data_IF_055104281391
#
_entry.id   IF_055104281391
#
_cell.length_a   1.000
_cell.length_b   1.000
_cell.length_c   1.000
_cell.angle_alpha   90.00
_cell.angle_beta   90.00
_cell.angle_gamma   90.00
#
_symmetry.space_group_name_H-M   'P 1'
#
loop_
_entity.id
_entity.type
_entity.pdbx_description
1 polymer ?
#
# COMPACT_ATOMS: atom_id res chain seq x y z
N UNK A 1 -9.50 24.80 61.00
CA UNK A 1 -10.42 24.87 62.30
C UNK A 1 -11.47 23.68 62.29
N UNK A 2 -10.71 22.57 62.75
CA UNK A 2 -11.72 21.51 62.71
C UNK A 2 -12.11 20.98 61.96
N UNK A 3 -12.13 19.38 61.44
CA UNK A 3 -12.22 18.00 61.68
C UNK A 3 -13.02 17.28 60.44
N UNK A 4 -12.96 16.69 59.28
CA UNK A 4 -12.34 15.49 59.25
C UNK A 4 -14.10 14.81 58.48
N UNK A 5 -13.88 13.68 58.13
CA UNK A 5 -12.87 12.15 57.72
C UNK A 5 -12.98 12.61 55.72
N UNK A 6 -11.67 12.59 55.22
CA UNK A 6 -10.83 11.50 55.53
C UNK A 6 -11.58 9.86 54.95
N UNK A 7 -11.07 9.75 53.38
CA UNK A 7 -10.26 8.92 53.26
C UNK A 7 -9.55 8.80 52.08
N UNK A 8 -8.22 8.93 51.93
CA UNK A 8 -7.36 8.39 50.30
C UNK A 8 -6.05 7.39 50.32
N UNK A 9 -5.65 7.58 49.43
CA UNK A 9 -4.79 6.95 48.73
C UNK A 9 -3.71 6.22 49.75
N UNK A 10 -3.25 4.99 49.23
CA UNK A 10 -2.13 4.13 48.88
C UNK A 10 -1.55 3.06 49.39
N UNK A 11 -0.95 2.31 48.48
CA UNK A 11 0.23 1.19 48.79
C UNK A 11 0.45 -0.18 49.36
N UNK A 12 0.56 -1.15 48.82
CA UNK A 12 1.39 -2.20 49.22
C UNK A 12 0.92 -3.29 49.91
N UNK A 13 1.11 -4.51 50.10
CA UNK A 13 1.92 -5.35 49.41
C UNK A 13 1.34 -7.17 49.78
N UNK A 14 1.93 -8.14 49.63
CA UNK A 14 1.83 -9.07 50.17
C UNK A 14 0.44 -10.05 50.48
N UNK A 15 0.06 -11.23 49.55
CA UNK A 15 -0.30 -12.43 49.64
C UNK A 15 0.35 -13.12 49.05
N UNK A 16 1.31 -13.86 48.51
CA UNK A 16 1.42 -14.99 47.84
C UNK A 16 1.31 -16.55 48.88
N UNK A 17 0.44 -17.18 47.78
CA UNK A 17 0.57 -18.61 47.89
C UNK A 17 -0.32 -19.42 47.79
N UNK A 18 0.46 -20.11 46.69
CA UNK A 18 0.06 -21.65 46.58
C UNK A 18 -1.55 -22.13 45.99
N UNK A 19 -1.43 -22.40 44.45
CA UNK A 19 -1.82 -23.54 43.76
C UNK A 19 -1.14 -23.80 42.79
N UNK A 20 -0.26 -25.04 42.52
CA UNK A 20 0.73 -25.39 41.71
C UNK A 20 -0.24 -26.11 40.34
N UNK A 21 -0.68 -25.41 39.38
CA UNK A 21 -0.79 -26.37 37.99
C UNK A 21 0.48 -26.84 37.49
N UNK A 22 0.73 -27.78 37.31
CA UNK A 22 1.97 -28.24 36.42
C UNK A 22 1.42 -28.10 34.76
N UNK A 23 2.35 -26.84 34.20
CA UNK A 23 2.30 -27.01 32.93
C UNK A 23 3.31 -28.05 32.29
N UNK A 24 2.64 -28.82 31.51
CA UNK A 24 2.69 -29.61 30.37
C UNK A 24 4.02 -28.84 29.90
N UNK A 25 5.26 -29.21 29.51
CA UNK A 25 6.04 -28.93 28.15
C UNK A 25 5.50 -29.33 27.15
N UNK A 26 5.32 -28.25 26.36
CA UNK A 26 4.55 -29.19 24.81
C UNK A 26 3.79 -27.84 23.84
N UNK A 27 3.28 -26.58 24.44
CA UNK A 27 2.61 -26.06 23.67
C UNK A 27 3.52 -24.69 23.25
N UNK A 28 3.77 -24.58 21.94
CA UNK A 28 4.49 -23.45 21.70
C UNK A 28 3.84 -22.24 21.26
N UNK A 29 4.88 -21.32 21.89
CA UNK A 29 4.40 -19.65 21.98
C UNK A 29 3.92 -19.58 20.59
N UNK A 30 3.36 -20.11 19.64
CA UNK A 30 2.79 -19.59 18.07
C UNK A 30 1.93 -19.13 18.26
N UNK A 31 0.23 -18.86 19.29
CA UNK A 31 -0.84 -18.70 19.82
C UNK A 31 -0.79 -17.12 19.57
N UNK A 32 0.67 -16.57 20.12
CA UNK A 32 0.48 -14.76 20.36
C UNK A 32 0.66 -14.24 18.72
N UNK A 33 0.92 -14.91 18.46
CA UNK A 33 1.35 -14.13 16.79
C UNK A 33 0.68 -14.52 16.07
N UNK A 34 -0.47 -15.28 16.17
CA UNK A 34 -1.49 -15.89 15.18
C UNK A 34 -3.27 -14.82 15.67
N UNK A 35 -2.94 -14.68 17.19
CA UNK A 35 -4.43 -13.76 17.51
C UNK A 35 -5.02 -12.35 16.73
N UNK A 36 -3.23 -11.21 17.27
CA UNK A 36 -3.48 -10.29 16.52
C UNK A 36 -3.70 -10.60 14.74
N UNK A 37 -2.97 -11.28 14.33
CA UNK A 37 -3.65 -10.99 12.58
C UNK A 37 -4.89 -11.80 12.21
N UNK A 38 -5.19 -12.75 12.65
CA UNK A 38 -6.58 -13.73 13.10
C UNK A 38 -7.88 -12.28 13.36
N UNK A 39 -7.40 -11.48 14.15
CA UNK A 39 -8.83 -10.66 13.97
C UNK A 39 -8.85 -9.36 12.71
N UNK A 40 -7.66 -9.27 12.41
CA UNK A 40 -8.00 -8.54 10.89
C UNK A 40 -8.26 -9.60 9.46
N UNK A 41 -7.81 -10.74 9.67
CA UNK A 41 -7.91 -11.93 8.59
C UNK A 41 -9.75 -11.91 8.95
N UNK A 42 -10.45 -12.19 9.68
CA UNK A 42 -11.62 -12.23 10.41
C UNK A 42 -12.79 -11.19 9.63
N UNK A 43 -12.10 -10.17 8.24
CA UNK A 43 -13.27 -8.86 7.93
C UNK A 43 -13.94 -9.65 7.19
N UNK A 44 -14.91 -10.12 7.68
CA UNK A 44 -16.00 -10.43 7.31
C UNK A 44 -17.00 -10.32 8.27
N UNK A 45 -17.80 -9.34 7.46
CA UNK A 45 -19.54 -9.19 7.76
C UNK A 45 -19.89 -9.32 6.65
N UNK A 46 -20.74 -11.04 7.08
CA UNK A 46 -21.77 -11.64 5.90
C UNK A 46 -20.70 -12.63 4.91
N UNK A 47 -20.36 -12.65 4.97
CA UNK A 47 -19.22 -13.92 4.10
C UNK A 47 -18.77 -13.07 2.93
N UNK A 48 -18.14 -11.82 3.05
CA UNK A 48 -17.48 -11.75 1.93
C UNK A 48 -16.13 -10.65 2.42
N UNK A 49 -14.73 -11.34 2.18
CA UNK A 49 -13.56 -10.39 2.48
C UNK A 49 -13.24 -9.56 1.80
N UNK A 50 -13.69 -8.04 2.07
CA UNK A 50 -12.95 -7.03 1.62
C UNK A 50 -12.41 -6.16 2.70
N UNK A 51 -11.24 -7.30 3.24
CA UNK A 51 -10.32 -6.66 4.04
C UNK A 51 -9.31 -5.54 3.90
N UNK A 52 -8.83 -4.71 4.85
CA UNK A 52 -7.51 -4.12 4.58
C UNK A 52 -6.63 -4.51 5.68
N UNK A 53 -5.84 -4.48 5.67
CA UNK A 53 -4.90 -4.20 7.09
C UNK A 53 -5.58 -3.15 8.47
N UNK A 54 -6.16 -2.48 7.79
CA UNK A 54 -6.99 -1.02 8.32
C UNK A 54 -8.20 -1.68 8.70
N UNK A 55 -8.50 -1.80 9.84
CA UNK A 55 -10.17 -1.86 9.83
C UNK A 55 -11.17 -0.52 9.08
N UNK A 56 -10.61 0.21 9.22
CA UNK A 56 -11.14 1.81 9.24
C UNK A 56 -10.29 2.38 8.02
N UNK A 57 -11.71 2.23 6.37
CA UNK A 57 -11.15 2.60 5.84
C UNK A 57 -11.54 4.31 5.43
N UNK A 58 -10.76 4.89 5.51
CA UNK A 58 -11.10 6.45 5.57
C UNK A 58 -11.45 7.07 4.00
N UNK A 59 -12.76 6.54 4.40
CA UNK A 59 -13.60 7.53 2.96
C UNK A 59 -13.92 9.10 3.37
N UNK A 60 -13.48 9.73 2.98
CA UNK A 60 -13.87 10.83 3.10
C UNK A 60 -14.70 12.18 1.57
N UNK A 61 -15.44 12.41 2.49
CA UNK A 61 -16.18 13.35 0.77
C UNK A 61 -16.49 14.47 1.61
N UNK A 62 -16.82 15.50 0.05
CA UNK A 62 -16.52 16.52 0.38
C UNK A 62 -18.06 17.07 0.98
N UNK A 63 -19.01 16.35 1.08
CA UNK A 63 -20.43 16.53 1.88
C UNK A 63 -20.35 16.61 3.57
N UNK A 64 -19.32 16.17 3.99
CA UNK A 64 -18.90 16.24 5.29
C UNK A 64 -18.35 17.39 5.34
N UNK A 65 -18.14 18.54 5.27
CA UNK A 65 -17.74 20.02 5.80
C UNK A 65 -18.39 20.26 6.56
N UNK A 66 -18.42 19.73 7.78
CA UNK A 66 -19.37 20.02 8.69
C UNK A 66 -18.51 21.21 9.11
N UNK A 67 -19.32 22.84 9.48
CA UNK A 67 -18.56 23.53 10.09
C UNK A 67 -17.60 23.70 11.38
N UNK A 68 -17.84 22.91 11.99
CA UNK A 68 -17.22 23.37 13.18
C UNK A 68 -15.75 23.33 13.68
N UNK A 69 -15.38 24.04 14.65
CA UNK A 69 -14.17 24.13 14.44
C UNK A 69 -13.84 23.20 15.40
N UNK A 70 -12.91 22.31 14.24
CA UNK A 70 -11.72 21.06 14.64
C UNK A 70 -11.03 21.57 14.86
N UNK A 71 -9.96 21.12 15.90
CA UNK A 71 -8.42 21.67 16.24
C UNK A 71 -7.28 20.16 15.85
N UNK A 72 -6.27 20.83 15.81
CA UNK A 72 -5.30 19.55 15.57
C UNK A 72 -5.58 18.65 16.44
N UNK A 73 -5.35 17.39 16.11
CA UNK A 73 -5.07 16.30 16.99
C UNK A 73 -3.41 16.38 17.66
N UNK A 74 -2.94 17.45 18.68
CA UNK A 74 -1.69 17.09 19.21
C UNK A 74 -0.98 16.01 20.03
N UNK A 75 -1.54 14.85 20.19
CA UNK A 75 -1.73 13.83 20.82
C UNK A 75 -1.41 12.35 20.00
N UNK A 76 -2.23 13.04 18.95
CA UNK A 76 -1.69 11.67 17.30
C UNK A 76 -0.72 12.57 16.84
N UNK A 77 -0.51 13.83 16.40
CA UNK A 77 0.90 13.90 16.46
C UNK A 77 2.07 13.49 17.42
N UNK A 78 1.89 14.02 18.88
CA UNK A 78 3.11 13.03 19.65
C UNK A 78 3.33 11.95 19.22
N UNK A 79 2.59 10.91 19.09
CA UNK A 79 2.59 9.56 19.00
C UNK A 79 3.01 9.20 17.63
N UNK A 80 2.54 10.11 16.48
CA UNK A 80 3.08 9.57 15.15
C UNK A 80 5.01 9.63 15.29
N UNK A 81 5.54 10.80 16.16
CA UNK A 81 6.84 11.24 15.95
C UNK A 81 7.59 10.23 16.82
N UNK A 82 6.97 9.32 18.47
CA UNK A 82 7.17 8.30 19.12
C UNK A 82 7.41 7.14 17.88
N UNK A 83 6.22 6.67 17.82
CA UNK A 83 6.16 5.85 16.89
C UNK A 83 7.63 5.74 15.41
N UNK A 84 7.50 6.97 14.88
CA UNK A 84 8.74 7.30 13.81
C UNK A 84 9.40 6.98 14.35
N UNK A 85 9.69 7.19 15.43
CA UNK A 85 11.78 6.69 16.33
C UNK A 85 11.59 5.27 16.40
N UNK A 86 10.77 4.56 17.29
CA UNK A 86 10.48 3.51 17.30
C UNK A 86 11.17 2.23 16.08
N UNK A 87 10.11 3.04 15.20
CA UNK A 87 9.85 2.08 14.01
C UNK A 87 11.57 2.11 13.36
N UNK A 88 11.92 3.60 12.84
CA UNK A 88 13.49 3.69 12.78
C UNK A 88 14.37 2.71 13.35
N UNK A 89 14.64 2.92 14.99
CA UNK A 89 15.29 2.15 15.84
C UNK A 89 14.68 0.54 15.28
N UNK A 90 13.84 -0.21 15.38
CA UNK A 90 13.84 -1.73 14.76
C UNK A 90 14.34 -2.14 13.74
N UNK A 91 13.99 -1.38 12.25
CA UNK A 91 14.55 -1.55 11.35
C UNK A 91 15.76 -1.37 11.23
N UNK A 92 16.76 -0.85 11.79
CA UNK A 92 17.99 -0.35 11.60
C UNK A 92 18.30 -1.50 12.50
N UNK A 93 18.11 -2.51 13.20
CA UNK A 93 18.40 -4.02 13.87
C UNK A 93 18.47 -4.96 13.35
N UNK A 94 17.28 -4.98 12.22
CA UNK A 94 16.84 -5.91 11.29
C UNK A 94 18.04 -7.09 10.27
N UNK A 95 18.69 -5.53 10.28
CA UNK A 95 20.05 -6.26 8.84
C UNK A 95 21.17 -6.98 10.09
N UNK A 96 21.40 -6.28 11.43
CA UNK A 96 22.18 -6.87 11.99
C UNK A 96 22.04 -8.60 12.46
N UNK A 97 20.79 -8.48 13.09
CA UNK A 97 20.15 -9.70 13.58
C UNK A 97 19.55 -11.16 12.55
N UNK A 98 19.94 -10.24 10.82
CA UNK A 98 20.00 -11.27 9.87
C UNK A 98 21.22 -11.58 9.99
N UNK A 99 22.09 -11.07 9.73
CA UNK A 99 23.75 -11.40 9.74
C UNK A 99 24.20 -12.36 10.90
N UNK A 100 23.52 -11.53 12.36
CA UNK A 100 24.18 -12.78 13.08
C UNK A 100 23.06 -14.03 13.19
N UNK A 101 22.02 -14.15 13.05
CA UNK A 101 21.26 -15.31 12.33
C UNK A 101 22.19 -16.19 11.10
N UNK A 102 22.44 -15.44 10.18
CA UNK A 102 23.09 -16.15 8.85
C UNK A 102 24.75 -16.82 9.41
N UNK A 103 25.11 -16.05 10.29
CA UNK A 103 26.99 -16.47 10.90
C UNK A 103 26.30 -17.68 11.50
N UNK A 104 25.01 -17.98 12.47
CA UNK A 104 25.02 -19.09 13.04
C UNK A 104 24.46 -20.34 12.19
N UNK A 105 23.99 -19.72 11.58
CA UNK A 105 22.92 -20.53 10.50
C UNK A 105 24.07 -21.40 9.20
N UNK A 106 25.31 -20.46 9.13
CA UNK A 106 25.91 -20.90 7.83
C UNK A 106 25.33 -20.60 6.40
N UNK A 107 23.86 -19.76 6.74
CA UNK A 107 23.54 -19.07 5.53
C UNK A 107 23.87 -17.50 5.03
N UNK A 108 22.62 -16.52 4.11
CA UNK A 108 23.44 -15.40 3.53
C UNK A 108 22.09 -14.95 4.41
N UNK A 109 23.07 -13.75 4.82
CA UNK A 109 21.95 -12.43 5.52
C UNK A 109 20.53 -12.23 4.72
N UNK A 110 20.84 -11.93 3.69
CA UNK A 110 19.71 -11.91 2.67
C UNK A 110 18.35 -13.25 2.87
N UNK A 111 18.68 -14.31 2.69
CA UNK A 111 18.23 -15.56 2.68
C UNK A 111 17.41 -15.59 4.02
N UNK A 112 17.97 -15.42 5.16
CA UNK A 112 17.44 -15.34 6.67
C UNK A 112 16.81 -14.09 6.57
N UNK A 113 16.49 -13.19 6.56
CA UNK A 113 16.13 -11.63 6.26
C UNK A 113 14.44 -12.16 5.32
N UNK A 114 14.82 -12.70 4.28
CA UNK A 114 13.85 -12.72 3.46
C UNK A 114 12.86 -14.47 3.65
N UNK A 115 13.13 -15.20 4.41
CA UNK A 115 12.83 -16.67 4.63
C UNK A 115 11.81 -15.73 5.67
N UNK A 116 12.56 -14.71 7.00
CA UNK A 116 11.92 -14.39 8.23
C UNK A 116 10.82 -13.57 8.41
N UNK A 117 10.86 -12.68 7.06
CA UNK A 117 9.76 -11.97 6.17
C UNK A 117 8.95 -12.57 6.02
N UNK A 118 8.98 -13.72 5.20
CA UNK A 118 8.11 -14.23 4.51
C UNK A 118 7.11 -14.91 5.43
N UNK A 119 7.53 -15.43 6.57
CA UNK A 119 7.39 -16.42 7.50
C UNK A 119 6.34 -15.31 8.51
N UNK A 120 6.55 -13.80 9.04
CA UNK A 120 5.77 -13.64 9.11
C UNK A 120 5.19 -12.44 9.27
N UNK A 121 4.18 -12.86 7.37
CA UNK A 121 3.76 -12.53 6.98
C UNK A 121 2.59 -13.32 6.51
N UNK A 122 1.19 -13.38 6.99
CA UNK A 122 0.24 -13.87 7.20
C UNK A 122 -0.65 -14.42 5.87
N UNK A 123 -0.10 -13.65 4.72
CA UNK A 123 -0.84 -13.24 3.52
C UNK A 123 0.04 -13.62 2.52
N UNK A 124 1.50 -14.04 3.09
CA UNK A 124 2.47 -14.31 2.30
C UNK A 124 2.06 -15.16 0.99
N UNK A 125 1.59 -16.59 1.68
CA UNK A 125 0.70 -17.78 0.53
C UNK A 125 -0.39 -17.39 0.00
N UNK A 126 -0.52 -16.16 -0.18
CA UNK A 126 -1.91 -15.69 -1.60
C UNK A 126 -0.72 -15.38 -2.83
N UNK A 127 0.18 -15.14 -2.67
CA UNK A 127 1.29 -14.83 -3.61
C UNK A 127 2.04 -16.24 -3.84
N UNK A 128 2.71 -16.86 -2.98
CA UNK A 128 3.95 -18.03 -3.24
C UNK A 128 3.29 -19.36 -2.64
N UNK A 129 1.93 -19.44 -2.80
CA UNK A 129 1.76 -20.41 -2.20
C UNK A 129 2.50 -22.14 -2.72
N UNK A 130 2.34 -23.05 -2.08
CA UNK A 130 2.81 -24.44 -2.45
C UNK A 130 2.09 -24.81 -3.29
N UNK A 131 0.41 -25.12 -3.34
CA UNK A 131 -0.72 -24.93 -3.70
C UNK A 131 -1.06 -24.03 -5.05
N UNK A 132 -0.14 -23.50 -5.39
CA UNK A 132 -0.23 -22.30 -6.37
C UNK A 132 -1.18 -21.03 -6.09
N UNK A 133 0.13 -20.41 -5.26
CA UNK A 133 -0.51 -18.78 -5.17
C UNK A 133 -1.21 -18.22 -6.16
N UNK A 134 -1.61 -16.98 -5.93
CA UNK A 134 -2.16 -15.86 -6.92
C UNK A 134 -1.16 -15.28 -8.14
N UNK A 135 0.36 -15.64 -7.61
CA UNK A 135 1.31 -15.51 -8.06
C UNK A 135 1.54 -16.45 -9.90
N UNK A 136 0.66 -17.49 -9.87
CA UNK A 136 0.55 -18.42 -11.06
C UNK A 136 -0.11 -17.80 -11.92
N UNK A 137 -1.21 -16.68 -11.34
CA UNK A 137 -2.30 -16.02 -12.55
C UNK A 137 -1.92 -15.10 -12.97
N UNK A 138 -0.86 -14.56 -12.05
CA UNK A 138 -0.17 -12.33 -13.13
C UNK A 138 0.84 -12.81 -12.92
N UNK A 139 1.52 -11.74 -13.84
CA UNK A 139 3.03 -11.66 -13.64
C UNK A 139 3.59 -11.28 -12.41
N UNK A 140 3.02 -10.38 -11.71
CA UNK A 140 3.56 -10.04 -10.55
C UNK A 140 2.69 -9.74 -9.10
N UNK A 141 2.96 -9.64 -7.94
CA UNK A 141 1.92 -9.10 -7.13
C UNK A 141 1.18 -7.78 -7.02
N UNK A 142 1.51 -6.82 -8.08
CA UNK A 142 1.07 -5.60 -8.37
C UNK A 142 -0.48 -5.75 -8.68
N UNK A 143 -0.56 -7.07 -9.49
CA UNK A 143 -1.72 -7.63 -9.79
C UNK A 143 -2.99 -7.56 -8.97
N UNK A 144 -2.28 -8.38 -7.70
CA UNK A 144 -2.97 -8.77 -6.66
C UNK A 144 -3.36 -8.15 -5.90
N UNK A 145 -2.55 -6.68 -5.79
CA UNK A 145 -2.94 -5.53 -5.02
C UNK A 145 -3.85 -5.14 -5.45
N UNK A 146 -3.70 -4.48 -7.21
CA UNK A 146 -5.12 -3.90 -7.69
C UNK A 146 -6.55 -4.70 -7.71
N UNK A 147 -6.45 -6.10 -7.43
CA UNK A 147 -7.53 -6.94 -7.11
C UNK A 147 -7.81 -6.89 -5.87
N UNK A 148 -7.30 -6.85 -5.19
CA UNK A 148 -7.65 -6.18 -3.48
C UNK A 148 -8.66 -5.18 -3.51
N UNK A 149 -7.76 -4.19 -3.80
CA UNK A 149 -8.14 -2.45 -3.99
C UNK A 149 -9.39 -2.96 -4.60
N UNK A 150 -9.69 -3.38 -5.49
CA UNK A 150 -11.19 -3.25 -6.66
C UNK A 150 -11.80 -3.75 -5.96
N UNK A 151 -11.63 -5.25 -5.21
CA UNK A 151 -12.62 -6.21 -3.95
C UNK A 151 -13.22 -5.25 -2.82
N UNK A 152 -12.05 -4.78 -2.39
CA UNK A 152 -12.74 -4.04 -0.85
C UNK A 152 -13.53 -2.62 -1.27
N UNK A 153 -13.84 -1.98 -2.88
CA UNK A 153 -14.25 -1.06 -3.23
C UNK A 153 -15.52 -1.94 -3.98
N UNK A 154 -15.86 -3.21 -3.87
CA UNK A 154 -16.82 -3.70 -4.65
C UNK A 154 -16.99 -3.51 -6.30
N UNK A 155 -15.57 -3.53 -6.39
CA UNK A 155 -15.28 -3.45 -7.95
C UNK A 155 -15.75 -2.46 -9.07
N UNK A 156 -15.43 -1.25 -8.18
CA UNK A 156 -15.94 -0.38 -8.70
C UNK A 156 -14.82 0.48 -9.78
N UNK A 157 -13.25 -0.08 -9.60
CA UNK A 157 -12.35 0.50 -10.57
C UNK A 157 -12.99 -0.52 -12.32
N UNK A 158 -13.57 -1.76 -12.16
CA UNK A 158 -13.51 -2.67 -13.20
C UNK A 158 -15.05 -2.61 -13.59
N UNK A 159 -15.87 -2.36 -12.90
CA UNK A 159 -17.53 -1.96 -13.00
C UNK A 159 -17.77 -0.53 -13.27
N UNK A 160 -17.43 -0.27 -14.47
CA UNK A 160 -17.85 1.17 -14.81
C UNK A 160 -18.69 0.91 -15.70
N UNK A 161 -19.83 2.36 -15.03
CA UNK A 161 -20.69 2.31 -16.15
C UNK A 161 -21.13 3.02 -16.73
N UNK A 162 -20.17 2.54 -17.68
CA UNK A 162 -19.89 2.91 -19.39
C UNK A 162 -19.76 1.32 -20.49
N UNK A 163 -20.44 2.09 -22.27
CA UNK A 163 -20.03 0.78 -22.86
C UNK A 163 -18.52 0.81 -23.11
N UNK A 164 -17.86 1.47 -22.82
CA UNK A 164 -16.51 1.47 -22.71
C UNK A 164 -15.56 1.59 -21.78
N UNK A 165 -15.01 1.13 -21.51
CA UNK A 165 -13.60 1.10 -19.98
C UNK A 165 -11.99 1.47 -20.92
N UNK A 166 -12.09 2.44 -20.48
CA UNK A 166 -10.69 3.07 -21.02
C UNK A 166 -9.84 3.32 -19.17
N UNK A 167 -8.48 3.20 -19.75
CA UNK A 167 -7.63 3.05 -18.39
C UNK A 167 -5.75 3.81 -18.99
N UNK A 168 -5.18 4.24 -18.19
CA UNK A 168 -3.66 4.43 -18.03
C UNK A 168 -3.39 3.90 -16.60
N UNK A 169 -1.61 3.53 -16.86
CA UNK A 169 -1.05 2.80 -16.59
C UNK A 169 0.13 3.88 -16.39
N UNK A 170 0.74 4.92 -15.12
CA UNK A 170 1.69 5.29 -14.82
C UNK A 170 2.52 5.09 -14.02
N UNK A 171 3.97 4.27 -14.90
CA UNK A 171 4.72 3.62 -14.05
C UNK A 171 4.71 2.74 -13.67
N UNK A 172 3.48 1.73 -14.23
CA UNK A 172 3.21 0.22 -13.98
C UNK A 172 4.01 -0.70 -14.32
N UNK A 173 4.89 -0.36 -15.35
CA UNK A 173 5.91 -1.68 -15.53
C UNK A 173 6.12 -2.43 -14.94
N UNK A 174 6.53 -4.08 -15.05
CA UNK A 174 6.20 -4.67 -16.27
C UNK A 174 4.48 -4.71 -16.11
N UNK A 175 3.24 -4.24 -15.91
CA UNK A 175 2.29 -4.26 -16.55
C UNK A 175 1.28 -4.95 -15.18
N UNK A 176 1.36 -4.96 -13.90
CA UNK A 176 0.52 -6.41 -12.95
C UNK A 176 -0.52 -5.14 -12.99
N UNK A 177 -1.00 -4.28 -12.82
CA UNK A 177 -1.81 -3.19 -12.67
C UNK A 177 -3.03 -3.73 -13.87
N UNK A 178 -2.47 -3.14 -15.12
CA UNK A 178 -2.67 -3.25 -16.41
C UNK A 178 -3.41 -4.73 -16.45
N UNK A 179 -2.36 -6.08 -16.19
CA UNK A 179 -2.56 -7.11 -16.48
C UNK A 179 -4.08 -7.52 -15.85
N UNK A 180 -4.29 -6.92 -14.32
CA UNK A 180 -5.80 -7.58 -13.93
C UNK A 180 -6.49 -6.52 -14.28
N UNK A 181 -6.66 -5.48 -14.62
CA UNK A 181 -7.88 -4.27 -15.29
C UNK A 181 -8.31 -5.11 -16.55
N UNK A 182 -7.26 -5.89 -17.54
CA UNK A 182 -7.49 -6.59 -18.72
C UNK A 182 -8.34 -7.61 -18.76
N UNK A 183 -7.85 -8.67 -17.62
CA UNK A 183 -8.21 -10.02 -17.40
C UNK A 183 -9.59 -9.57 -17.33
N UNK A 184 -9.66 -9.18 -15.97
CA UNK A 184 -11.05 -8.50 -15.25
C UNK A 184 -12.20 -8.13 -16.49
N UNK A 185 -11.77 -7.23 -17.18
CA UNK A 185 -12.46 -7.00 -18.00
C UNK A 185 -12.95 -7.98 -19.08
N UNK A 186 -11.75 -8.42 -19.69
CA UNK A 186 -12.50 -9.88 -20.33
C UNK A 186 -13.49 -10.61 -19.53
N UNK A 187 -13.27 -11.25 -18.55
CA UNK A 187 -14.58 -12.14 -17.95
C UNK A 187 -15.92 -11.04 -17.34
N UNK A 188 -16.05 -9.93 -17.12
CA UNK A 188 -17.14 -9.30 -16.84
C UNK A 188 -18.04 -8.13 -17.58
N UNK A 189 -17.22 -7.84 -18.89
CA UNK A 189 -17.64 -7.28 -20.40
C UNK A 189 -18.11 -7.83 -21.07
N UNK A 190 -19.30 -7.63 -21.83
CA UNK A 190 -20.18 -8.55 -22.36
C UNK A 190 -19.82 -7.45 -24.10
N UNK A 191 -19.64 -6.15 -23.50
CA UNK A 191 -19.94 -5.66 -24.91
C UNK A 191 -18.76 -4.45 -25.09
N UNK A 192 -18.53 -3.62 -25.70
CA UNK A 192 -17.97 -2.78 -26.20
C UNK A 192 -16.13 -2.78 -25.81
N UNK A 193 -15.32 -1.98 -26.04
CA UNK A 193 -14.16 -1.59 -26.34
C UNK A 193 -13.28 -1.74 -24.53
N UNK A 194 -12.25 -2.54 -24.58
CA UNK A 194 -11.41 -1.70 -23.31
C UNK A 194 -10.12 -1.56 -23.82
N UNK A 195 -9.72 -0.14 -23.92
CA UNK A 195 -8.40 0.34 -23.92
C UNK A 195 -7.21 0.59 -22.79
N UNK A 196 -5.95 -0.05 -22.88
CA UNK A 196 -5.24 0.48 -21.76
C UNK A 196 -4.51 1.58 -22.31
N UNK A 197 -3.51 2.17 -21.72
CA UNK A 197 -2.07 3.21 -22.10
C UNK A 197 -1.36 2.98 -21.10
N UNK A 198 0.02 2.35 -21.47
CA UNK A 198 1.46 2.56 -20.38
C UNK A 198 1.74 3.51 -20.55
N UNK A 199 2.74 4.21 -20.01
CA UNK A 199 4.11 5.09 -19.82
C UNK A 199 5.15 4.46 -18.43
N UNK A 200 6.25 4.25 -18.62
CA UNK A 200 6.85 3.81 -17.40
C UNK A 200 8.25 4.17 -18.17
N UNK A 201 9.49 4.23 -17.47
CA UNK A 201 10.81 4.52 -17.42
C UNK A 201 11.17 3.88 -18.82
N UNK A 202 12.10 4.02 -19.69
CA UNK A 202 12.84 3.13 -20.66
C UNK A 202 14.58 3.60 -20.70
N UNK A 203 14.71 2.29 -20.21
CA UNK A 203 16.21 2.81 -20.19
C UNK A 203 16.95 3.55 -18.87
N UNK A 204 17.15 4.65 -18.58
CA UNK A 204 17.84 4.50 -17.26
C UNK A 204 17.57 6.02 -17.12
N UNK A 205 17.46 6.08 -15.83
CA UNK A 205 17.89 7.99 -15.41
C UNK A 205 18.36 8.05 -14.09
N UNK A 206 18.52 9.46 -13.38
CA UNK A 206 19.15 9.27 -12.14
C UNK A 206 18.36 8.74 -11.05
N UNK A 207 17.40 7.69 -11.18
CA UNK A 207 16.45 7.38 -10.31
C UNK A 207 16.73 5.32 -10.51
N UNK A 208 17.27 5.09 -11.39
CA UNK A 208 17.85 3.63 -11.81
C UNK A 208 17.26 3.42 -13.39
N UNK A 209 17.14 2.31 -13.26
CA UNK A 209 16.55 1.35 -14.82
C UNK A 209 15.29 1.11 -14.66
N UNK A 210 14.91 1.63 -15.89
CA UNK A 210 13.38 0.94 -16.53
C UNK A 210 13.27 -0.58 -16.59
N UNK A 211 11.44 -1.08 -16.22
CA UNK A 211 11.31 -1.87 -16.37
C UNK A 211 10.43 -2.20 -17.88
N UNK A 212 10.26 -3.35 -18.57
CA UNK A 212 9.65 -3.47 -19.77
C UNK A 212 8.41 -3.49 -19.43
N UNK A 213 7.13 -3.59 -20.57
CA UNK A 213 5.99 -3.98 -20.36
C UNK A 213 5.82 -5.53 -20.75
N UNK A 214 5.28 -5.93 -20.34
CA UNK A 214 4.96 -7.57 -20.00
C UNK A 214 4.08 -7.87 -20.18
N UNK A 215 2.51 -7.34 -21.23
CA UNK A 215 1.21 -7.38 -21.54
C UNK A 215 0.85 -8.65 -22.77
N UNK A 216 1.77 -8.86 -23.75
CA UNK A 216 1.95 -9.36 -25.02
C UNK A 216 0.94 -11.01 -25.03
N UNK A 217 1.18 -11.11 -24.17
CA UNK A 217 0.00 -12.88 -23.66
C UNK A 217 -1.52 -12.55 -23.20
N UNK A 218 -1.77 -11.40 -23.08
CA UNK A 218 -3.21 -10.62 -22.90
C UNK A 218 -3.62 -10.22 -24.53
N UNK A 219 -4.16 -10.93 -25.38
CA UNK A 219 -4.97 -10.69 -26.45
C UNK A 219 -6.41 -11.21 -26.73
N UNK A 220 -6.87 -10.44 -26.70
CA UNK A 220 -8.63 -10.58 -27.11
C UNK A 220 -9.52 -9.63 -28.24
N UNK A 221 -10.31 -9.78 -28.97
CA UNK A 221 -11.15 -8.91 -29.80
C UNK A 221 -11.56 -7.79 -29.39
N UNK A 222 -11.51 -7.74 -28.49
CA UNK A 222 -12.18 -6.03 -27.25
C UNK A 222 -11.42 -5.52 -26.69
N UNK A 223 -9.95 -6.05 -26.59
CA UNK A 223 -8.88 -5.52 -25.47
C UNK A 223 -7.33 -4.82 -26.22
N UNK A 224 -7.07 -3.90 -25.85
CA UNK A 224 -6.13 -3.12 -26.58
C UNK A 224 -5.50 -2.41 -25.52
N UNK A 225 -4.23 -2.65 -25.29
CA UNK A 225 -3.23 -2.16 -24.90
C UNK A 225 -2.15 -1.72 -25.24
N UNK A 226 -1.63 -0.03 -25.58
CA UNK A 226 -0.69 0.64 -26.10
C UNK A 226 0.65 1.00 -25.21
N UNK A 227 1.81 1.29 -25.10
CA UNK A 227 2.59 1.69 -24.37
C UNK A 227 3.38 3.17 -25.32
N UNK A 228 3.51 3.85 -24.29
CA UNK A 228 4.08 5.18 -24.58
C UNK A 228 5.12 5.59 -24.31
N UNK A 229 6.29 6.48 -25.20
CA UNK A 229 7.73 6.48 -24.45
C UNK A 229 7.60 8.09 -24.21
N UNK A 230 6.58 8.69 -24.18
CA UNK A 230 6.36 10.01 -24.66
C UNK A 230 6.58 10.49 -25.91
N UNK A 231 7.03 12.01 -25.96
CA UNK A 231 8.08 13.06 -26.69
C UNK A 231 9.36 12.38 -27.07
N UNK A 232 10.25 12.52 -26.03
CA UNK A 232 11.57 11.88 -26.12
C UNK A 232 11.69 10.54 -26.19
N UNK A 233 10.59 9.76 -26.23
CA UNK A 233 10.76 7.88 -26.31
C UNK A 233 11.21 7.48 -24.78
N UNK A 234 11.52 8.18 -23.80
CA UNK A 234 11.89 7.82 -22.44
C UNK A 234 11.36 7.19 -21.66
N UNK A 235 9.74 7.52 -21.98
CA UNK A 235 8.63 7.50 -20.60
C UNK A 235 8.80 7.90 -19.33
N UNK A 236 10.08 8.78 -19.27
CA UNK A 236 10.35 9.56 -18.31
C UNK A 236 9.19 10.09 -17.87
N UNK A 237 8.33 10.34 -16.37
CA UNK A 237 7.23 11.07 -15.82
C UNK A 237 7.92 12.24 -15.46
N UNK A 238 9.06 12.35 -15.38
CA UNK A 238 9.63 13.77 -14.79
C UNK A 238 9.22 14.66 -16.30
N UNK A 239 9.37 14.09 -17.19
CA UNK A 239 9.49 15.03 -18.43
C UNK A 239 7.71 15.15 -18.52
N UNK A 240 7.18 16.44 -18.37
CA UNK A 240 6.03 16.73 -18.73
C UNK A 240 5.57 16.92 -20.17
N UNK A 241 6.44 16.85 -20.77
CA UNK A 241 6.30 16.81 -22.54
C UNK A 241 6.17 15.21 -23.29
N UNK A 242 6.86 14.19 -22.21
CA UNK A 242 6.20 12.81 -22.11
C UNK A 242 4.91 12.76 -22.00
N UNK A 243 4.08 13.00 -20.40
CA UNK A 243 2.86 13.09 -20.36
C UNK A 243 2.25 13.69 -21.52
N UNK A 244 2.44 14.85 -22.07
CA UNK A 244 1.81 15.86 -23.00
C UNK A 244 1.82 14.72 -24.11
N UNK A 245 2.96 13.98 -24.71
CA UNK A 245 2.61 13.00 -25.99
C UNK A 245 1.80 11.80 -25.61
N UNK A 246 1.64 11.46 -24.87
CA UNK A 246 0.64 10.14 -23.80
C UNK A 246 -0.61 10.58 -24.34
N UNK A 247 -0.87 12.07 -23.88
CA UNK A 247 -2.66 12.53 -24.09
C UNK A 247 -2.57 12.54 -24.94
N UNK A 248 -2.22 13.47 -26.25
CA UNK A 248 -2.06 13.72 -27.80
C UNK A 248 -2.49 12.24 -28.66
N UNK A 249 -1.48 10.90 -28.05
CA UNK A 249 -1.84 9.82 -28.68
C UNK A 249 -2.89 8.70 -28.37
N UNK A 250 -3.05 8.96 -26.92
CA UNK A 250 -4.44 8.54 -26.21
C UNK A 250 -5.87 9.35 -27.31
N UNK A 251 -5.40 10.52 -27.54
CA UNK A 251 -6.68 11.93 -27.83
C UNK A 251 -6.70 11.15 -29.82
N UNK A 252 -5.48 11.12 -30.52
CA UNK A 252 -5.53 10.59 -31.28
C UNK A 252 -6.16 9.39 -32.02
N UNK A 253 -5.74 8.29 -31.01
CA UNK A 253 -6.04 6.90 -31.33
C UNK A 253 -8.08 6.62 -31.12
N UNK A 254 -8.50 7.42 -29.58
CA UNK A 254 -9.79 7.29 -29.57
C UNK A 254 -10.46 8.13 -30.73
N UNK A 255 -9.88 9.05 -31.26
CA UNK A 255 -10.93 9.92 -32.17
C UNK A 255 -10.72 9.33 -33.46
N UNK A 256 -9.39 8.20 -33.99
CA UNK A 256 -9.08 7.88 -35.07
C UNK A 256 -10.60 6.65 -35.09
N UNK A 257 -10.50 5.94 -33.87
CA UNK A 257 -11.36 4.79 -33.70
C UNK A 257 -13.03 4.95 -33.21
N UNK A 258 -13.17 6.33 -33.32
CA UNK A 258 -14.32 7.15 -33.11
C UNK A 258 -15.26 6.91 -31.85
N UNK A 259 -14.63 6.79 -30.73
CA UNK A 259 -14.53 6.27 -29.34
C UNK A 259 -14.43 7.40 -28.50
N UNK A 260 -15.46 7.24 -27.37
CA UNK A 260 -15.83 8.29 -26.88
C UNK A 260 -15.81 8.05 -25.02
N UNK A 261 -15.12 8.52 -23.98
CA UNK A 261 -14.67 9.56 -23.79
C UNK A 261 -13.08 9.35 -24.56
N UNK A 262 -12.60 10.86 -24.75
CA UNK A 262 -11.29 11.29 -25.26
C UNK A 262 -10.29 10.85 -24.81
N UNK A 263 -10.83 10.41 -22.81
CA UNK A 263 -9.95 10.87 -21.61
C UNK A 263 -9.86 9.63 -21.11
N UNK A 264 -9.39 9.20 -19.67
CA UNK A 264 -9.65 7.86 -19.19
C UNK A 264 -10.62 7.82 -17.88
N UNK A 265 -11.07 6.66 -18.03
CA UNK A 265 -12.27 6.50 -16.53
C UNK A 265 -11.51 5.72 -15.46
N UNK A 266 -10.08 5.40 -15.97
CA UNK A 266 -9.39 5.24 -14.34
C UNK A 266 -7.69 5.29 -15.18
N UNK A 267 -7.05 6.15 -14.04
CA UNK A 267 -5.37 6.29 -13.59
C UNK A 267 -5.09 5.39 -12.68
N UNK A 268 -3.82 4.66 -12.57
CA UNK A 268 -3.41 3.64 -12.07
C UNK A 268 -1.64 4.42 -11.67
N UNK A 269 -1.35 4.60 -11.01
CA UNK A 269 -0.08 4.79 -10.53
C UNK A 269 0.47 4.22 -9.49
N UNK A 270 1.83 3.12 -9.74
CA UNK A 270 2.17 2.38 -8.81
C UNK A 270 3.84 2.59 -8.78
N UNK A 271 4.70 3.99 -8.77
CA UNK A 271 5.76 4.26 -9.12
C UNK A 271 6.63 3.90 -7.86
N UNK A 272 7.82 3.39 -8.36
CA UNK A 272 9.00 3.64 -7.55
C UNK A 272 10.07 3.40 -7.34
N UNK A 273 10.94 3.44 -6.93
CA UNK A 273 12.69 3.41 -7.25
C UNK A 273 13.38 2.92 -6.35
N UNK A 274 14.50 2.14 -6.81
CA UNK A 274 15.77 1.18 -5.52
C UNK A 274 15.83 1.80 -4.25
N UNK A 275 16.62 3.12 -4.55
CA UNK A 275 16.87 4.15 -3.54
C UNK A 275 15.62 4.55 -2.62
N UNK A 276 14.74 4.44 -3.00
CA UNK A 276 13.16 4.83 -2.06
C UNK A 276 12.71 3.55 -1.26
N UNK A 277 12.93 2.57 -2.07
CA UNK A 277 12.63 1.33 -1.14
C UNK A 277 13.40 0.66 -0.06
N UNK A 278 14.96 0.91 -0.11
CA UNK A 278 15.61 0.97 1.18
C UNK A 278 16.06 1.93 1.79
N UNK A 279 15.36 2.79 1.84
CA UNK A 279 15.62 4.23 2.69
C UNK A 279 14.34 4.50 4.12
N UNK A 280 14.93 4.96 5.09
CA UNK A 280 14.08 5.43 6.34
C UNK A 280 12.99 6.44 5.81
N UNK A 281 13.52 7.20 4.84
CA UNK A 281 12.91 8.53 4.28
C UNK A 281 12.25 8.46 3.12
N UNK A 282 11.40 7.42 2.90
CA UNK A 282 10.32 6.90 1.83
C UNK A 282 9.58 8.09 1.32
N UNK A 283 8.86 8.72 2.26
CA UNK A 283 7.84 9.76 2.04
C UNK A 283 9.01 10.93 1.16
N UNK A 284 9.92 11.47 1.80
CA UNK A 284 10.29 12.32 1.19
C UNK A 284 11.35 12.33 -0.39
N UNK A 285 11.92 10.68 -0.51
CA UNK A 285 12.46 10.73 -1.68
C UNK A 285 11.59 10.07 -2.72
N UNK A 286 9.92 9.75 -2.69
CA UNK A 286 9.29 9.54 -3.54
C UNK A 286 8.32 10.87 -3.96
N UNK A 287 8.04 12.20 -3.04
CA UNK A 287 7.29 13.21 -3.53
C UNK A 287 7.37 13.57 -4.58
N UNK A 288 8.56 13.73 -5.33
CA UNK A 288 8.62 14.21 -6.80
C UNK A 288 8.09 12.93 -7.36
N UNK A 289 7.95 12.29 -7.23
CA UNK A 289 7.67 10.99 -8.37
C UNK A 289 5.96 11.11 -8.30
N UNK A 290 5.30 10.99 -7.03
CA UNK A 290 4.32 10.95 -6.52
C UNK A 290 3.44 12.39 -7.00
N UNK A 291 4.07 13.70 -7.23
CA UNK A 291 3.73 14.83 -7.78
C UNK A 291 3.58 14.47 -9.31
N UNK A 292 4.40 14.15 -9.64
CA UNK A 292 4.50 13.59 -11.44
C UNK A 292 3.03 13.07 -11.72
N UNK A 293 3.20 11.99 -11.16
CA UNK A 293 1.79 10.98 -10.97
C UNK A 293 0.69 11.93 -10.74
N UNK A 294 0.69 12.29 -9.77
CA UNK A 294 -0.75 13.55 -9.82
C UNK A 294 -1.27 14.37 -10.80
N UNK A 295 0.09 15.02 -11.46
CA UNK A 295 -0.20 16.08 -12.06
C UNK A 295 -0.38 14.85 -13.83
N UNK A 296 0.02 14.16 -13.95
CA UNK A 296 -0.09 13.46 -15.12
C UNK A 296 -1.46 12.76 -15.58
N UNK A 297 -1.99 12.45 -13.92
CA UNK A 297 -3.49 11.94 -14.09
C UNK A 297 -4.56 12.58 -14.18
N UNK A 298 -4.45 13.86 -13.50
CA UNK A 298 -5.12 15.24 -13.48
C UNK A 298 -5.25 15.45 -15.34
N UNK A 299 -4.09 15.75 -16.11
CA UNK A 299 -4.35 15.58 -17.60
C UNK A 299 -5.11 14.66 -18.59
N UNK A 300 -4.69 13.67 -17.87
CA UNK A 300 -5.35 12.37 -18.88
C UNK A 300 -6.87 11.46 -17.85
N UNK A 301 -7.47 12.32 -16.98
CA UNK A 301 -8.80 11.81 -16.67
C UNK A 301 -9.54 12.15 -17.39
N UNK A 302 -11.01 12.15 -17.17
CA UNK A 302 -11.96 12.59 -17.57
C UNK A 302 -12.86 13.23 -16.36
N UNK A 303 -13.51 14.17 -16.44
CA UNK A 303 -14.80 14.01 -15.25
C UNK A 303 -15.70 13.14 -15.23
N UNK A 304 -15.23 12.82 -13.81
CA UNK A 304 -15.99 11.74 -12.88
C UNK A 304 -15.03 10.59 -12.93
N UNK A 305 -13.59 10.70 -13.35
CA UNK A 305 -12.83 9.24 -13.74
C UNK A 305 -12.17 9.13 -12.67
N UNK A 306 -11.79 8.33 -12.16
CA UNK A 306 -10.86 7.69 -10.86
C UNK A 306 -9.12 7.72 -11.27
N UNK A 307 -8.95 8.01 -9.59
CA UNK A 307 -6.96 8.01 -9.38
C UNK A 307 -6.94 7.17 -8.50
N UNK A 308 -6.41 5.66 -8.53
CA UNK A 308 -5.34 4.62 -7.71
C UNK A 308 -4.04 5.25 -7.78
N UNK A 309 -3.56 5.74 -6.78
CA UNK A 309 -1.67 6.44 -6.44
C UNK A 309 -1.34 5.72 -5.31
N UNK A 310 -0.25 4.96 -5.53
CA UNK A 310 0.73 4.53 -4.31
C UNK A 310 1.64 5.44 -3.23
N UNK A 311 1.67 5.62 -2.08
CA UNK A 311 2.02 6.77 -1.22
C UNK A 311 2.60 6.09 0.12
N UNK A 312 4.08 6.81 -0.08
CA UNK A 312 4.27 6.22 1.73
C UNK A 312 4.17 6.94 2.95
N UNK A 313 3.51 8.34 2.75
CA UNK A 313 3.48 8.77 4.10
C UNK A 313 2.38 9.89 3.75
N UNK A 314 2.00 10.55 4.94
CA UNK A 314 1.59 11.88 4.31
C UNK A 314 1.69 12.87 5.27
N UNK A 315 3.26 12.95 6.05
CA UNK A 315 3.75 13.61 7.14
C UNK A 315 4.69 14.89 6.60
N UNK A 316 4.97 14.69 4.84
CA UNK A 316 5.61 16.53 4.31
C UNK A 316 4.85 17.13 4.57
N UNK A 317 4.73 18.53 4.27
CA UNK A 317 4.31 19.99 3.95
C UNK A 317 4.02 19.86 2.47
N UNK A 318 4.45 19.01 1.47
CA UNK A 318 4.31 19.12 -0.05
C UNK A 318 3.50 18.03 0.01
N UNK A 319 3.14 16.74 0.54
CA UNK A 319 2.22 15.60 0.48
C UNK A 319 0.46 16.37 0.86
N UNK A 320 1.09 16.95 2.18
CA UNK A 320 -0.04 17.63 2.80
C UNK A 320 -0.79 18.18 2.09
N UNK A 321 -0.22 19.22 1.46
CA UNK A 321 -0.72 20.30 -0.02
C UNK A 321 -1.28 19.60 -1.13
N UNK A 322 -0.76 18.37 -1.37
CA UNK A 322 -1.18 17.49 -2.62
C UNK A 322 -2.30 17.02 -2.06
N UNK A 323 -2.56 16.44 -0.86
CA UNK A 323 -3.66 15.37 -0.51
C UNK A 323 -4.58 16.45 -0.38
N UNK A 324 -4.74 17.76 0.30
CA UNK A 324 -5.59 18.90 -0.08
C UNK A 324 -6.00 19.60 -0.90
N UNK A 325 -5.18 19.46 -1.92
CA UNK A 325 -5.57 19.94 -3.68
C UNK A 325 -6.27 18.31 -4.21
N UNK A 326 -5.90 17.56 -3.80
CA UNK A 326 -7.01 15.83 -4.38
C UNK A 326 -8.40 15.93 -3.33
N UNK A 327 -8.04 16.59 -2.40
CA UNK A 327 -9.54 16.45 -1.43
C UNK A 327 -10.65 17.15 -2.34
N UNK A 328 -9.60 18.54 -2.87
CA UNK A 328 -10.98 19.38 -3.50
C UNK A 328 -11.28 18.89 -4.79
N UNK A 329 -10.28 18.49 -5.72
CA UNK A 329 -10.28 17.97 -6.86
C UNK A 329 -11.13 16.74 -7.30
N UNK A 330 -11.31 16.19 -6.06
CA UNK A 330 -12.26 14.41 -6.55
C UNK A 330 -13.58 14.68 -5.14
N UNK A 331 -14.53 14.18 -5.50
CA UNK A 331 -15.78 13.58 -4.93
C UNK A 331 -15.45 12.98 -3.41
N UNK A 332 -14.73 12.16 -3.68
CA UNK A 332 -14.25 11.06 -2.73
C UNK A 332 -13.02 11.19 -2.20
N UNK A 333 -12.22 10.62 -1.20
CA UNK A 333 -11.02 9.85 -1.50
C UNK A 333 -11.03 8.70 -0.17
N UNK A 334 -10.70 7.37 -0.84
CA UNK A 334 -10.84 6.00 0.02
C UNK A 334 -9.11 6.06 0.46
N UNK A 335 -8.52 6.13 1.40
CA UNK A 335 -7.18 5.75 1.80
C UNK A 335 -6.94 4.69 2.57
N UNK A 336 -6.35 3.20 1.90
CA UNK A 336 -6.47 2.13 1.98
C UNK A 336 -4.64 1.75 2.27
N UNK A 337 -4.67 0.12 3.10
CA UNK A 337 -3.58 -0.59 3.03
C UNK A 337 -3.89 -2.16 2.20
N UNK A 338 -3.98 -2.93 1.06
CA UNK A 338 -4.43 -3.76 0.72
C UNK A 338 -3.77 -4.86 1.75
N UNK A 339 -4.33 -6.22 1.82
CA UNK A 339 -3.62 -6.94 3.04
C UNK A 339 -2.81 -7.66 1.92
N UNK A 340 -2.80 -7.64 0.66
CA UNK A 340 -1.81 -8.15 -0.30
C UNK A 340 -0.70 -7.44 -1.03
N UNK A 341 -0.32 -6.07 0.00
CA UNK A 341 0.62 -5.28 0.58
C UNK A 341 1.46 -5.63 1.78
N UNK A 342 2.36 -5.75 1.86
CA UNK A 342 3.33 -6.98 3.14
C UNK A 342 2.91 -5.45 4.58
N UNK A 343 2.64 -6.20 5.54
CA UNK A 343 2.39 -5.02 6.77
C UNK A 343 4.02 -4.25 7.05
N UNK A 344 4.69 -4.94 6.89
CA UNK A 344 6.63 -4.09 7.50
C UNK A 344 6.56 -2.89 6.46
N UNK A 345 5.90 -2.85 5.14
CA UNK A 345 5.94 -1.96 4.21
C UNK A 345 5.35 -0.65 4.45
N UNK A 346 5.75 0.77 4.25
CA UNK A 346 4.98 1.95 4.36
C UNK A 346 4.39 2.10 3.37
N UNK A 347 3.85 1.49 2.38
CA UNK A 347 3.20 1.35 0.77
C UNK A 347 2.12 1.21 1.33
N UNK A 348 1.13 2.18 1.00
CA UNK A 348 -0.70 2.48 0.97
C UNK A 348 -1.09 2.67 -0.09
N UNK A 349 -2.37 2.88 -0.55
CA UNK A 349 -3.04 3.78 -1.41
C UNK A 349 -4.16 4.71 -1.29
N UNK A 350 -3.95 5.74 -2.48
CA UNK A 350 -5.03 6.46 -1.95
C UNK A 350 -5.82 6.66 -3.61
N UNK A 351 -7.44 6.39 -3.35
CA UNK A 351 -8.59 5.95 -4.48
C UNK A 351 -9.16 7.32 -4.31
N UNK A 352 -8.98 8.43 -5.28
CA UNK A 352 -9.66 9.60 -5.59
C UNK A 352 -10.90 9.22 -6.65
N UNK A 353 -11.93 9.45 -6.14
CA UNK A 353 -13.19 8.94 -7.86
C UNK A 353 -13.74 10.33 -7.08
N UNK A 354 -14.40 10.62 -8.28
CA UNK A 354 -15.17 11.78 -8.88
C UNK A 354 -14.37 12.73 -9.67
N UNK A 355 -13.43 12.81 -10.17
CA UNK A 355 -12.44 13.74 -10.52
C UNK A 355 -13.33 14.79 -11.56
N UNK A 356 -13.30 16.22 -10.60
CA UNK A 356 -14.62 17.13 -11.03
C UNK A 356 -14.23 18.15 -12.48
N UNK A 357 -12.67 17.93 -12.90
CA UNK A 357 -12.07 18.13 -14.33
C UNK A 357 -11.85 19.37 -13.63
N UNK A 358 -10.70 20.21 -14.21
CA UNK A 358 -10.36 20.97 -14.15
C UNK A 358 -10.22 21.69 -15.91
N UNK A 359 -10.37 22.96 -16.57
CA UNK A 359 -10.45 23.33 -17.46
C UNK A 359 -8.61 23.94 -17.22
N UNK A 360 -7.91 24.07 -17.94
CA UNK A 360 -6.81 24.79 -18.52
C UNK A 360 -5.69 24.12 -17.49
N UNK A 361 -5.69 22.90 -16.86
CA UNK A 361 -4.86 22.36 -16.01
C UNK A 361 -3.57 22.37 -16.61
N UNK A 362 -2.29 22.64 -16.16
CA UNK A 362 -1.16 22.65 -16.04
C UNK A 362 -0.47 22.06 -15.09
N UNK A 363 0.07 20.73 -15.50
CA UNK A 363 0.37 20.02 -14.21
C UNK A 363 2.02 20.93 -13.20
N UNK A 364 2.87 21.28 -14.57
CA UNK A 364 3.94 22.08 -13.85
C UNK A 364 3.98 23.23 -12.94
N UNK A 365 2.74 24.14 -13.53
CA UNK A 365 2.18 24.72 -12.36
C UNK A 365 2.10 24.46 -11.41
N UNK A 366 1.00 23.36 -11.81
CA UNK A 366 -0.02 22.97 -9.98
C UNK A 366 1.33 22.72 -9.25
N UNK A 367 2.63 21.50 -9.83
CA UNK A 367 3.56 21.26 -9.00
C UNK A 367 4.13 22.17 -7.97
N UNK A 368 4.52 23.72 -9.21
CA UNK A 368 5.25 24.39 -8.90
C UNK A 368 4.65 25.29 -7.48
N UNK A 369 3.34 25.39 -7.68
CA UNK A 369 2.58 26.08 -6.44
C UNK A 369 2.14 24.77 -5.36
N UNK A 370 2.75 23.79 -5.41
CA UNK A 370 2.68 22.79 -4.18
C UNK A 370 4.02 23.15 -3.57
N UNK A 371 5.10 22.50 -4.31
CA UNK A 371 5.93 22.66 -3.41
C UNK A 371 6.73 24.11 -2.87
N UNK A 372 6.15 25.40 -3.78
CA UNK A 372 5.99 26.62 -2.93
C UNK A 372 5.07 27.06 -2.10
N UNK A 373 4.07 26.52 -2.18
CA UNK A 373 2.66 26.70 -1.06
C UNK A 373 3.14 27.06 0.48
N UNK A 374 3.15 27.92 1.49
CA UNK A 374 2.67 27.87 2.52
C UNK A 374 1.34 27.74 3.46
N UNK A 375 1.99 27.12 4.31
CA UNK A 375 0.49 26.38 4.69
C UNK A 375 -0.10 27.61 5.65
N UNK A 376 -1.61 27.93 5.39
CA UNK A 376 -1.26 29.17 6.72
C UNK A 376 -1.99 28.66 7.72
N UNK A 377 -2.54 29.13 8.75
CA UNK A 377 -3.75 29.04 9.88
C UNK A 377 -5.26 28.80 9.16
N UNK A 378 -5.58 29.58 8.33
CA UNK A 378 -6.60 29.28 7.49
C UNK A 378 -6.87 28.05 6.92
N UNK A 379 -5.96 27.32 6.30
CA UNK A 379 -5.49 26.50 5.49
C UNK A 379 -5.83 25.37 6.80
N UNK A 380 -4.73 25.49 7.88
CA UNK A 380 -5.09 24.48 8.92
C UNK A 380 -6.25 24.16 9.14
N UNK A 381 -7.15 25.02 9.23
CA UNK A 381 -8.61 25.30 10.29
C UNK A 381 -9.33 24.95 9.24
N UNK A 382 -9.09 25.20 7.87
CA UNK A 382 -10.28 24.61 6.35
C UNK A 382 -9.77 23.34 6.51
N UNK A 383 -8.90 22.35 6.25
CA UNK A 383 -8.32 21.16 6.81
C UNK A 383 -8.39 20.27 7.91
N UNK A 384 -8.71 20.79 9.08
CA UNK A 384 -8.11 20.28 10.38
C UNK A 384 -8.79 18.58 9.89
N UNK A 385 -9.97 18.49 10.33
CA UNK A 385 -10.71 17.42 10.05
C UNK A 385 -10.03 16.11 9.00
N UNK A 386 -9.68 16.54 8.05
CA UNK A 386 -9.44 15.83 6.70
C UNK A 386 -7.47 15.45 7.39
N UNK A 387 -6.79 16.59 7.77
CA UNK A 387 -5.50 16.56 8.00
C UNK A 387 -5.59 15.32 9.26
N UNK A 388 -6.36 15.14 10.58
CA UNK A 388 -6.87 14.78 11.19
C UNK A 388 -7.21 13.25 10.77
N UNK A 389 -7.95 13.03 9.92
CA UNK A 389 -7.62 11.45 9.09
C UNK A 389 -7.08 11.03 8.83
N UNK A 390 -5.72 11.80 7.85
CA UNK A 390 -4.17 11.49 7.28
C UNK A 390 -3.49 11.29 8.50
N UNK A 391 -3.38 11.74 9.95
CA UNK A 391 -2.97 11.51 11.00
C UNK A 391 -3.03 10.05 11.44
N UNK A 392 -4.48 10.19 11.67
CA UNK A 392 -5.10 9.18 12.34
C UNK A 392 -4.44 7.29 11.71
N UNK A 393 -4.63 8.06 10.21
CA UNK A 393 -3.70 6.65 9.04
C UNK A 393 -2.61 6.31 9.19
N UNK A 394 -1.88 7.21 9.44
CA UNK A 394 -0.16 7.51 9.25
C UNK A 394 0.00 6.27 11.08
N UNK A 395 -0.37 7.05 12.17
CA UNK A 395 -0.71 6.76 13.15
C UNK A 395 -0.38 4.87 13.03
N UNK A 396 -1.81 4.45 12.56
CA UNK A 396 -2.26 2.95 12.49
C UNK A 396 -1.29 2.45 11.72
N UNK A 397 -0.71 2.83 10.60
CA UNK A 397 0.50 1.97 9.80
C UNK A 397 1.21 1.80 10.41
N UNK A 398 1.89 2.90 11.47
CA UNK A 398 3.24 3.01 12.09
C UNK A 398 3.13 1.81 13.08
N UNK A 399 1.82 1.88 13.32
CA UNK A 399 1.78 0.77 14.57
C UNK A 399 2.06 -0.65 13.68
N UNK A 400 1.16 -0.96 12.69
CA UNK A 400 1.18 -2.18 12.11
C UNK A 400 2.62 -2.45 11.99
N UNK A 401 2.88 -1.66 10.93
CA UNK A 401 4.92 -1.48 10.60
C UNK A 401 5.90 -2.00 11.91
N UNK A 402 5.78 -1.49 12.88
CA UNK A 402 6.47 -1.61 13.70
C UNK A 402 6.13 -2.88 14.78
N UNK A 403 4.97 -3.21 14.66
CA UNK A 403 4.66 -4.72 15.18
C UNK A 403 5.37 -5.64 14.08
N UNK A 404 5.24 -5.54 13.13
CA UNK A 404 5.60 -6.69 11.99
C UNK A 404 7.23 -6.61 11.88
N UNK A 405 7.65 -5.18 12.12
CA UNK A 405 9.24 -5.10 12.60
C UNK A 405 9.45 -6.15 13.25
N UNK A 406 9.27 -5.71 14.74
CA UNK A 406 9.30 -6.45 15.70
C UNK A 406 8.79 -8.48 16.01
N UNK A 407 8.17 -8.25 14.89
CA UNK A 407 7.74 -9.77 14.75
C UNK A 407 8.76 -10.64 13.94
N UNK A 408 9.25 -9.66 12.67
CA UNK A 408 10.86 -10.22 12.01
C UNK A 408 11.59 -10.33 13.24
N UNK A 409 12.07 -9.21 13.46
CA UNK A 409 13.19 -9.07 14.48
C UNK A 409 13.28 -10.22 16.09
N UNK A 410 12.20 -10.53 16.20
CA UNK A 410 12.30 -11.69 17.32
C UNK A 410 11.87 -12.84 16.90
N UNK A 411 11.59 -13.11 15.32
CA UNK A 411 12.22 -14.76 14.20
C UNK A 411 13.42 -14.91 14.09
N UNK A 412 14.10 -13.65 13.62
CA UNK A 412 15.92 -13.82 13.53
C UNK A 412 16.41 -13.60 15.09
N UNK A 413 16.69 -13.36 15.71
CA UNK A 413 17.00 -13.12 17.05
C UNK A 413 16.79 -14.70 17.76
N UNK A 414 15.44 -15.35 17.41
CA UNK A 414 15.23 -16.48 18.37
C UNK A 414 15.82 -17.51 17.40
N UNK A 415 16.31 -17.52 15.88
CA UNK A 415 16.43 -18.56 15.26
C UNK A 415 18.22 -18.68 15.35
N UNK A 416 19.10 -17.51 15.09
CA UNK A 416 20.21 -17.20 16.11
C UNK A 416 20.66 -17.97 17.39
N UNK A 417 19.79 -17.33 18.68
CA UNK A 417 20.29 -18.43 19.99
C UNK A 417 19.87 -19.06 19.88
N UNK A 418 18.62 -20.31 19.13
CA UNK A 418 18.18 -21.45 19.33
C UNK A 418 19.28 -22.38 18.82
N UNK A 419 20.14 -21.75 17.45
CA UNK A 419 21.09 -22.64 17.05
C UNK A 419 22.57 -22.64 17.99
N UNK A 420 23.06 -21.55 18.46
CA UNK A 420 23.97 -21.43 19.64
C UNK A 420 23.75 -22.14 20.58
N UNK A 421 22.43 -22.48 21.28
CA UNK A 421 22.01 -23.38 22.25
C UNK A 421 22.02 -24.76 21.81
N UNK A 422 21.59 -25.20 19.98
CA UNK A 422 21.84 -26.76 19.79
C UNK A 422 23.42 -27.17 19.32
N UNK A 423 24.11 -26.07 18.98
CA UNK A 423 25.74 -26.53 18.98
C UNK A 423 26.26 -26.91 20.73
N UNK A 424 25.38 -27.07 21.57
CA UNK A 424 25.96 -27.15 22.79
C UNK A 424 25.00 -28.63 23.48
N UNK A 425 24.29 -28.92 22.19
CA UNK A 425 23.63 -30.22 22.59
C UNK A 425 23.41 -31.31 21.42
N UNK A 426 24.57 -31.27 20.74
CA UNK A 426 24.88 -32.31 19.69
C UNK A 426 23.88 -33.81 20.04
N UNK A 427 23.11 -34.12 19.87
CA UNK A 427 22.38 -35.43 19.44
C UNK A 427 21.29 -35.30 19.20
N UNK A 428 20.31 -35.25 18.21
CA UNK A 428 18.70 -35.51 17.57
C UNK A 428 18.12 -34.71 17.43
N UNK A 429 17.64 -34.16 16.20
CA UNK A 429 17.00 -33.39 15.43
C UNK A 429 16.51 -32.61 14.69
N UNK A 430 16.46 -32.58 13.59
CA UNK A 430 16.38 -31.05 12.15
C UNK A 430 15.40 -29.84 13.16
N UNK A 431 16.16 -29.00 12.69
CA UNK A 431 15.64 -27.40 12.99
C UNK A 431 14.51 -27.47 13.61
N UNK A 432 13.71 -26.66 14.16
CA UNK A 432 12.03 -26.69 14.08
C UNK A 432 11.52 -25.71 13.54
N UNK A 433 12.48 -24.84 12.52
CA UNK A 433 11.83 -23.67 11.46
C UNK A 433 11.48 -23.90 10.37
N UNK A 434 12.04 -25.44 9.82
CA UNK A 434 11.27 -25.85 8.49
C UNK A 434 9.47 -26.21 8.88
N UNK A 435 9.03 -25.29 9.70
CA UNK A 435 7.12 -25.50 9.42
C UNK A 435 7.14 -24.95 8.45
N UNK A 436 5.76 -25.66 7.72
CA UNK A 436 5.10 -25.09 6.19
C UNK A 436 4.55 -23.19 7.08
N UNK A 437 4.03 -22.65 5.88
CA UNK A 437 3.32 -21.44 6.24
C UNK A 437 2.08 -21.65 6.54
N UNK A 438 1.49 -20.73 7.53
CA UNK A 438 0.49 -20.98 8.18
C UNK A 438 -0.40 -21.40 6.81
N UNK A 439 -1.99 -22.68 6.94
CA UNK A 439 -2.31 -22.28 6.25
C UNK A 439 -3.75 -21.38 6.02
N UNK A 440 -3.30 -20.52 4.76
CA UNK A 440 -4.31 -19.95 4.11
C UNK A 440 -5.12 -20.19 3.30
N UNK A 441 -6.50 -20.17 2.89
CA UNK A 441 -7.33 -20.77 2.13
C UNK A 441 -7.02 -19.55 0.85
N UNK A 442 -6.04 -20.03 0.12
CA UNK A 442 -5.99 -19.36 -1.49
C UNK A 442 -7.58 -19.02 -2.04
N UNK A 443 -7.48 -20.69 -2.04
CA UNK A 443 -9.54 -20.11 -2.87
C UNK A 443 -10.09 -19.22 -2.41
N UNK A 444 -10.71 -19.19 -1.14
CA UNK A 444 -11.32 -18.32 -0.46
C UNK A 444 -11.39 -17.19 -1.61
N UNK A 445 -9.65 -16.50 -1.24
CA UNK A 445 -9.70 -14.81 -1.50
C UNK A 445 -9.86 -15.18 -3.41
N UNK A 446 -9.44 -16.26 -3.82
CA UNK A 446 -9.86 -16.11 -5.15
C UNK A 446 -11.10 -16.02 -5.61
N UNK A 447 -11.83 -16.79 -5.14
CA UNK A 447 -13.59 -16.50 -5.02
C UNK A 447 -13.77 -15.06 -4.56
N UNK A 448 -13.44 -14.31 -3.73
CA UNK A 448 -14.01 -13.31 -2.95
C UNK A 448 -13.68 -12.40 -3.55
N UNK A 449 -12.40 -12.09 -4.62
CA UNK A 449 -11.89 -11.28 -5.34
C UNK A 449 -12.08 -11.45 -6.44
N UNK A 450 -13.20 -12.72 -7.04
CA UNK A 450 -13.67 -12.85 -8.35
C UNK A 450 -12.78 -13.43 -9.20
N UNK A 451 -11.57 -13.75 -8.92
CA UNK A 451 -10.41 -13.65 -9.44
C UNK A 451 -10.46 -15.33 -10.33
#
# INVERSE_FOLDING_TARGET
MIVARDTDWRSEEENARSTKRRRSAGESNTTDLRDFYDQIASGHVNGQIRSSWLAILHRISMHNRDSGIVQPNMEVSAAIKSLSRQLIQAKRRLWPAAERCAEVTGSRPEREFGEARRFCNPMEPLGEGNQGGLNQMFMNRAAIKLANIDAILGFALTQVNSENFFFADLCGAPGGFSEYLLKRSQETRTSGFVRGYGMSLVGTNEHGHGTGWNLGHINHQNLSYQVSGGADGSGDIYNSENVKALSRGIEYDMHFSKLRPQKMHLVVADGGFDAQRNSECQEELATKLILCEIAAAMYLLQQGGTLVIKMFGFQTNTIRVAMRDLFDFFDELTILKPISSRPASAERYVVCKGYRGMRDFDGTEWMNSVFLRRVTPQDKMRYAQFDNKLDEFDMDLLQLNLKACFAILSLLERKAAAQSSWQISMQGGGAPWDSELPPLNVEFYRQAWRL
#
